data_IF_997456645541
#
_entry.id   IF_997456645541
#
_cell.length_a   1.000
_cell.length_b   1.000
_cell.length_c   1.000
_cell.angle_alpha   90.00
_cell.angle_beta   90.00
_cell.angle_gamma   90.00
#
_symmetry.space_group_name_H-M   'P 1'
#
loop_
_entity.id
_entity.type
_entity.pdbx_description
1 polymer ?
#
# COMPACT_ATOMS: atom_id res chain seq x y z
N UNK A 1 -23.57 14.76 16.82
CA UNK A 1 -21.36 15.06 17.28
C UNK A 1 -21.13 13.76 17.15
N UNK A 2 -20.44 13.68 16.53
CA UNK A 2 -19.25 12.67 16.45
C UNK A 2 -18.27 12.07 17.74
N UNK A 3 -18.72 10.81 18.40
CA UNK A 3 -17.60 10.66 19.19
C UNK A 3 -16.49 10.59 19.20
N UNK A 4 -15.29 10.37 20.05
CA UNK A 4 -13.93 10.31 19.78
C UNK A 4 -13.65 8.50 19.37
N UNK A 5 -14.79 7.50 19.74
CA UNK A 5 -14.59 6.43 19.12
C UNK A 5 -15.38 6.04 18.21
N UNK A 6 -16.51 7.30 17.33
CA UNK A 6 -16.43 6.76 16.13
C UNK A 6 -15.83 7.64 15.42
N UNK A 7 -15.21 8.81 15.28
CA UNK A 7 -14.03 9.19 14.75
C UNK A 7 -12.69 8.23 14.51
N UNK A 8 -11.93 7.13 15.61
CA UNK A 8 -11.46 6.61 15.53
C UNK A 8 -11.54 4.98 14.83
N UNK A 9 -12.77 4.65 14.62
CA UNK A 9 -13.19 3.98 13.66
C UNK A 9 -13.48 3.92 12.71
N UNK A 10 -13.39 5.45 11.94
CA UNK A 10 -13.82 5.74 10.91
C UNK A 10 -12.84 5.95 10.56
N UNK A 11 -11.36 6.74 10.96
CA UNK A 11 -10.01 6.30 10.54
C UNK A 11 -9.60 5.15 10.20
N UNK A 12 -9.70 4.34 11.30
CA UNK A 12 -9.41 2.77 11.14
C UNK A 12 -10.02 2.19 9.66
N UNK A 13 -11.20 2.46 9.22
CA UNK A 13 -12.19 2.37 8.18
C UNK A 13 -10.92 2.78 6.80
N UNK A 14 -11.13 3.77 7.03
CA UNK A 14 -10.26 4.89 5.81
C UNK A 14 -8.66 3.98 5.44
N UNK A 15 -8.39 3.93 6.91
CA UNK A 15 -7.25 3.70 6.58
C UNK A 15 -6.99 2.28 5.72
N UNK A 16 -7.70 1.08 6.26
CA UNK A 16 -8.19 -0.10 6.08
C UNK A 16 -8.55 -0.18 4.34
N UNK A 17 -9.19 0.29 3.79
CA UNK A 17 -9.75 0.97 2.48
C UNK A 17 -8.34 1.42 1.72
N UNK A 18 -7.89 2.43 2.12
CA UNK A 18 -6.40 2.86 1.76
C UNK A 18 -5.56 2.16 0.92
N UNK A 19 -5.12 1.38 1.93
CA UNK A 19 -4.85 0.17 2.62
C UNK A 19 -5.25 -1.22 0.79
N UNK A 20 -6.12 -1.21 0.94
CA UNK A 20 -6.57 -2.71 -0.12
C UNK A 20 -6.87 -2.06 -1.67
N UNK A 21 -6.86 -0.84 -1.47
CA UNK A 21 -6.95 -0.01 -3.15
C UNK A 21 -5.18 0.17 -3.48
N UNK A 22 -4.51 0.55 -2.33
CA UNK A 22 -2.90 0.09 -2.88
C UNK A 22 -2.93 -1.69 -3.28
N UNK A 23 -3.36 -2.54 -2.61
CA UNK A 23 -2.85 -3.65 -2.73
C UNK A 23 -3.73 -4.84 -4.04
N UNK A 24 -4.93 -3.89 -4.51
CA UNK A 24 -5.27 -4.03 -5.86
C UNK A 24 -4.92 -3.27 -6.82
N UNK A 25 -4.21 -2.44 -6.82
CA UNK A 25 -3.18 -1.86 -7.89
C UNK A 25 -2.21 -3.09 -8.25
N UNK A 26 -1.81 -2.66 -9.67
CA UNK A 26 -0.86 -3.12 -10.46
C UNK A 26 0.34 -2.68 -9.76
N UNK A 27 1.55 -2.95 -9.22
CA UNK A 27 3.05 -2.79 -9.31
C UNK A 27 3.07 -1.53 -10.74
N UNK A 28 2.47 -1.95 -11.68
CA UNK A 28 3.36 -1.00 -12.38
C UNK A 28 2.29 0.35 -12.37
N UNK A 29 1.19 0.61 -11.91
CA UNK A 29 0.09 1.30 -11.82
C UNK A 29 0.97 2.17 -10.14
N UNK A 30 0.93 1.60 -9.59
CA UNK A 30 1.51 1.67 -8.22
C UNK A 30 3.00 2.80 -8.23
N UNK A 31 3.80 1.84 -9.71
CA UNK A 31 5.70 2.29 -9.55
C UNK A 31 5.20 3.90 -10.39
N UNK A 32 4.29 4.09 -11.21
CA UNK A 32 3.56 5.54 -11.87
C UNK A 32 3.06 6.52 -11.24
N UNK A 33 2.39 6.03 -9.81
CA UNK A 33 1.93 6.77 -8.85
C UNK A 33 2.63 7.75 -7.88
N UNK A 34 4.25 6.27 -7.89
CA UNK A 34 5.11 7.29 -6.99
C UNK A 34 6.44 7.59 -7.73
N UNK A 35 6.18 7.64 -9.14
CA UNK A 35 7.10 8.28 -9.97
C UNK A 35 7.52 9.71 -9.45
N UNK A 36 8.61 10.66 -8.75
CA UNK A 36 9.07 12.26 -9.24
C UNK A 36 10.16 12.29 -9.12
N UNK A 37 10.05 13.48 -10.61
CA UNK A 37 11.39 14.21 -10.85
C UNK A 37 12.04 14.23 -10.15
N UNK A 38 13.63 13.49 -10.17
CA UNK A 38 14.78 13.71 -9.32
C UNK A 38 14.52 12.40 -8.25
N UNK A 39 13.85 11.90 -7.89
CA UNK A 39 13.42 10.75 -7.56
C UNK A 39 14.06 9.14 -8.21
N UNK A 40 13.63 8.15 -7.88
CA UNK A 40 14.29 6.86 -8.04
C UNK A 40 13.60 6.81 -9.54
N UNK A 41 14.34 6.01 -10.81
CA UNK A 41 13.79 5.62 -11.79
C UNK A 41 12.62 4.78 -11.73
N UNK A 42 11.47 4.55 -12.46
CA UNK A 42 10.40 3.95 -12.72
C UNK A 42 10.53 2.08 -12.13
N UNK A 43 11.37 1.99 -13.43
CA UNK A 43 11.62 0.59 -13.22
C UNK A 43 12.23 0.41 -11.69
N UNK A 44 13.10 1.07 -11.31
CA UNK A 44 13.87 0.26 -9.77
C UNK A 44 12.48 0.97 -8.77
N UNK A 45 11.55 1.51 -9.26
CA UNK A 45 10.27 1.56 -7.96
C UNK A 45 9.57 0.26 -8.21
N UNK A 46 9.53 0.08 -9.43
CA UNK A 46 8.60 -1.03 -9.81
C UNK A 46 9.53 -1.98 -9.34
N UNK A 47 10.49 -2.89 -9.21
CA UNK A 47 11.36 -3.82 -8.99
C UNK A 47 11.14 -3.68 -7.44
N UNK A 48 11.26 -3.03 -6.54
CA UNK A 48 10.95 -2.57 -5.37
C UNK A 48 9.29 -3.10 -4.68
N UNK A 49 8.81 -2.15 -5.66
CA UNK A 49 7.37 -2.80 -5.11
C UNK A 49 6.82 -4.40 -4.98
N UNK A 50 7.76 -4.95 -6.44
CA UNK A 50 7.73 -6.08 -6.42
C UNK A 50 8.09 -6.83 -5.28
N UNK A 51 9.42 -6.58 -4.94
CA UNK A 51 10.36 -7.65 -3.76
C UNK A 51 9.45 -6.94 -1.82
N UNK A 52 8.48 -5.87 -2.01
CA UNK A 52 8.10 -5.72 -0.83
C UNK A 52 6.81 -6.66 -0.98
N UNK A 53 6.20 -6.59 -2.11
CA UNK A 53 4.76 -7.46 -1.59
C UNK A 53 5.41 -8.77 -1.94
N UNK A 54 6.32 -9.23 -2.28
CA UNK A 54 6.53 -10.84 -2.56
C UNK A 54 7.08 -10.92 -0.86
N UNK A 55 7.90 -10.23 -0.36
CA UNK A 55 8.08 -10.26 1.19
C UNK A 55 6.80 -10.29 2.10
N UNK A 56 5.82 -9.47 1.72
CA UNK A 56 4.45 -9.50 2.79
C UNK A 56 3.64 -10.71 1.96
N UNK A 57 3.97 -11.39 0.86
CA UNK A 57 2.77 -12.37 0.76
C UNK A 57 3.65 -13.68 1.29
N UNK A 58 5.02 -13.56 1.60
CA UNK A 58 5.59 -14.84 2.36
C UNK A 58 5.40 -14.59 3.49
N UNK A 59 5.45 -13.54 4.47
CA UNK A 59 5.35 -13.22 5.83
C UNK A 59 3.54 -13.64 6.09
N UNK A 60 2.62 -13.53 5.28
CA UNK A 60 1.49 -14.03 5.62
C UNK A 60 1.52 -15.35 5.56
N UNK A 61 2.28 -15.88 4.25
CA UNK A 61 1.67 -17.40 4.50
C UNK A 61 2.59 -18.43 6.00
N UNK A 62 3.29 -17.94 6.56
CA UNK A 62 4.33 -18.21 7.45
C UNK A 62 3.42 -17.70 8.72
N UNK A 63 2.12 -17.06 8.92
CA UNK A 63 1.41 -16.55 10.07
C UNK A 63 0.12 -17.43 10.05
N UNK A 64 0.41 -18.53 9.24
CA UNK A 64 -1.22 -19.17 8.65
C UNK A 64 -1.19 -20.86 9.44
#
# INVERSE_FOLDING_TARGET
>A
MTTRAEAMRAAARIWRHGMDAMDHMTADAAARVCYQPGGPPRDVLLARIRADRAERRVSHRTAA
#
